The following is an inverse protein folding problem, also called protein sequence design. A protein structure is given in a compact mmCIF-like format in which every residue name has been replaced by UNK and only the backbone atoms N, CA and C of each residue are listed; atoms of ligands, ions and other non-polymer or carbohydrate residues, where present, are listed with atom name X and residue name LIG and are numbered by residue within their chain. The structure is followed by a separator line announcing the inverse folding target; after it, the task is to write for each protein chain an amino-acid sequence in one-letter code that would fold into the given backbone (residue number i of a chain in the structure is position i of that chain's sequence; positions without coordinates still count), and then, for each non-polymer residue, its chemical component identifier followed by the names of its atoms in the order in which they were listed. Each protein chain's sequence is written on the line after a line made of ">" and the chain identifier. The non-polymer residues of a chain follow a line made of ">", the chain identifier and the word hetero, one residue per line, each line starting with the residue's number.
data_IF_209328918719
#
_entry.id   IF_209328918719
#
_cell.length_a   1.000
_cell.length_b   1.000
_cell.length_c   1.000
_cell.angle_alpha   90.00
_cell.angle_beta   90.00
_cell.angle_gamma   90.00
#
_symmetry.space_group_name_H-M   'P 1'
#
loop_
_entity.id
_entity.type
_entity.pdbx_description
1 polymer ?
#
# COMPACT_ATOMS: atom_id res chain seq x y z
N UNK A 1 1.78 8.97 18.14
CA UNK A 1 0.80 9.69 16.28
C UNK A 1 0.28 8.59 16.07
N UNK A 2 -0.50 7.69 15.43
CA UNK A 2 -1.30 6.80 14.65
C UNK A 2 -1.42 7.60 13.17
N UNK A 3 -0.98 6.98 12.21
CA UNK A 3 -1.35 7.78 11.06
C UNK A 3 -1.70 6.58 9.96
N UNK A 4 -3.26 6.22 9.33
CA UNK A 4 -3.60 5.51 8.50
C UNK A 4 -3.71 6.05 7.08
N UNK A 5 -2.97 5.00 6.33
CA UNK A 5 -2.89 5.64 4.29
C UNK A 5 -4.26 4.48 3.87
N UNK A 6 -4.89 4.75 3.12
CA UNK A 6 -6.03 4.08 2.39
C UNK A 6 -5.71 4.07 0.74
N UNK A 7 -4.96 3.25 0.32
CA UNK A 7 -4.24 3.42 -1.52
C UNK A 7 -4.62 3.00 -2.27
N UNK A 8 -5.63 3.06 -2.99
CA UNK A 8 -5.98 3.04 -4.30
C UNK A 8 -5.16 2.66 -5.27
N UNK A 9 -4.84 1.53 -5.98
CA UNK A 9 -4.73 1.12 -6.73
C UNK A 9 -5.04 0.23 -8.08
N UNK A 10 -4.36 0.46 -9.04
CA UNK A 10 -4.81 -0.18 -10.38
C UNK A 10 -3.91 -0.96 -10.77
N UNK A 11 -3.99 -2.11 -11.63
CA UNK A 11 -3.01 -3.26 -11.87
C UNK A 11 -3.10 -3.95 -13.82
N UNK A 12 -2.27 -3.49 -14.02
CA UNK A 12 -2.45 -3.08 -15.98
C UNK A 12 -2.52 -4.52 -16.54
N UNK A 13 -1.55 -5.07 -16.20
CA UNK A 13 -1.65 -6.59 -16.40
C UNK A 13 -1.98 -7.78 -15.76
N UNK A 14 -2.59 -7.33 -15.06
CA UNK A 14 -3.86 -8.92 -14.89
C UNK A 14 -4.25 -9.46 -15.30
N UNK A 15 -4.43 -10.23 -15.44
CA UNK A 15 -5.22 -11.49 -16.11
C UNK A 15 -6.17 -12.42 -15.44
N UNK A 16 -5.60 -12.76 -13.84
CA UNK A 16 -6.12 -13.75 -13.15
C UNK A 16 -6.08 -13.07 -11.43
N UNK A 17 -6.80 -13.48 -11.31
CA UNK A 17 -6.87 -13.39 -9.32
C UNK A 17 -5.58 -13.90 -8.61
N UNK A 18 -4.82 -14.63 -9.24
CA UNK A 18 -3.98 -15.35 -8.76
C UNK A 18 -2.77 -14.41 -9.42
N UNK A 19 -2.47 -14.09 -10.55
CA UNK A 19 -1.75 -12.87 -10.70
C UNK A 19 -1.01 -11.78 -10.20
N UNK A 20 -2.70 -11.23 -9.67
CA UNK A 20 -3.20 -9.95 -8.86
C UNK A 20 -2.09 -10.23 -7.38
N UNK A 21 -2.67 -11.58 -6.60
CA UNK A 21 -2.20 -12.16 -5.40
C UNK A 21 -0.63 -11.85 -5.52
N UNK A 22 0.00 -12.44 -6.57
CA UNK A 22 1.13 -12.36 -6.70
C UNK A 22 1.78 -11.19 -6.81
N UNK A 23 1.51 -9.83 -6.99
CA UNK A 23 1.79 -8.83 -7.22
C UNK A 23 1.74 -8.03 -5.96
N UNK A 24 0.70 -8.09 -5.37
CA UNK A 24 -0.68 -7.43 -3.99
C UNK A 24 0.82 -7.90 -3.17
N UNK A 25 1.09 -9.72 -3.01
CA UNK A 25 1.61 -10.12 -2.09
C UNK A 25 3.29 -9.68 -1.97
N UNK A 26 3.93 -9.42 -3.37
CA UNK A 26 5.47 -8.46 -3.42
C UNK A 26 5.60 -7.29 -2.92
N UNK A 27 4.57 -6.56 -2.84
CA UNK A 27 4.30 -4.94 -2.53
C UNK A 27 3.87 -5.20 -0.96
N UNK A 28 3.61 -6.20 -0.40
CA UNK A 28 3.26 -6.03 1.04
C UNK A 28 4.40 -6.52 1.59
N UNK A 29 4.47 -7.62 1.12
CA UNK A 29 6.14 -7.96 1.67
C UNK A 29 7.30 -6.89 1.61
N UNK A 30 7.15 -6.65 0.25
CA UNK A 30 8.76 -5.58 0.38
C UNK A 30 8.59 -4.37 1.47
N UNK A 31 6.97 -3.52 1.96
CA UNK A 31 6.94 -2.59 2.97
C UNK A 31 7.00 -3.57 4.43
N UNK A 32 6.49 -4.19 4.45
CA UNK A 32 6.70 -5.02 5.53
C UNK A 32 8.40 -5.32 6.00
N UNK A 33 8.93 -5.57 5.21
CA UNK A 33 10.54 -6.02 5.20
C UNK A 33 11.47 -4.30 5.43
N UNK A 34 10.88 -3.34 4.16
CA UNK A 34 11.65 -2.46 4.73
C UNK A 34 11.44 -1.28 5.77
N UNK A 35 10.10 -1.20 5.87
CA UNK A 35 9.22 -0.49 6.89
C UNK A 35 8.83 -1.09 7.94
N UNK A 36 8.72 -0.20 9.64
CA UNK A 36 8.11 -0.36 10.39
C UNK A 36 6.32 0.08 10.21
N UNK A 37 5.93 -0.35 9.28
CA UNK A 37 4.55 -0.25 8.62
C UNK A 37 3.42 -1.79 8.68
N UNK A 38 2.31 -1.64 9.23
CA UNK A 38 1.56 -2.96 8.83
C UNK A 38 0.75 -2.32 7.64
N UNK A 39 0.71 -3.69 6.90
CA UNK A 39 -0.11 -3.58 5.57
C UNK A 39 -0.72 -4.40 5.18
N UNK A 40 -1.92 -4.42 4.38
CA UNK A 40 -3.04 -5.11 3.99
C UNK A 40 -3.67 -4.63 3.05
N UNK A 41 -4.08 -5.67 2.00
CA UNK A 41 -5.18 -5.26 0.82
C UNK A 41 -6.78 -5.46 1.99
N UNK A 42 -7.47 -4.24 1.78
CA UNK A 42 -8.52 -4.00 2.37
C UNK A 42 -9.72 -4.52 1.49
N UNK A 43 -9.35 -3.95 -0.02
CA UNK A 43 -10.75 -4.26 -0.65
C UNK A 43 -10.77 -4.40 -2.06
N UNK A 44 -11.06 -4.44 -2.97
CA UNK A 44 -11.17 -4.97 -4.36
C UNK A 44 -11.14 -6.00 -4.25
N UNK A 45 -11.06 -7.24 -3.65
CA UNK A 45 -9.79 -8.53 -3.42
C UNK A 45 -10.85 -9.57 -4.78
N UNK A 46 -12.11 -9.17 -4.95
CA UNK A 46 -12.28 -9.94 -6.34
C UNK A 46 -12.51 -9.39 -8.05
N UNK A 47 -11.79 -7.79 -7.77
CA UNK A 47 -11.22 -7.53 -9.07
C UNK A 47 -9.70 -8.08 -9.38
N UNK A 48 -9.21 -8.31 -10.63
CA UNK A 48 -7.71 -8.44 -10.60
C UNK A 48 -7.19 -7.25 -11.22
N UNK A 49 -7.35 -6.08 -11.91
CA UNK A 49 -7.32 -4.98 -12.17
C UNK A 49 -7.20 -3.79 -11.33
N UNK A 50 -7.33 -4.20 -9.70
CA UNK A 50 -7.89 -3.05 -8.96
C UNK A 50 -7.49 -3.59 -7.60
N UNK A 51 -7.35 -2.74 -6.48
CA UNK A 51 -6.79 -3.42 -5.21
C UNK A 51 -6.83 -1.92 -4.59
N UNK A 52 -6.96 -2.13 -2.87
CA UNK A 52 -6.89 -1.11 -1.99
C UNK A 52 -5.98 -1.59 -0.66
N UNK A 53 -5.13 -0.98 -0.64
CA UNK A 53 -4.23 -1.01 0.42
C UNK A 53 -4.35 0.04 1.38
N UNK A 54 -4.43 -0.60 2.93
CA UNK A 54 -4.90 0.14 4.09
C UNK A 54 -2.84 0.06 4.45
N UNK A 55 -2.85 0.95 4.92
CA UNK A 55 -1.02 1.04 6.16
C UNK A 55 -1.40 1.94 7.14
N UNK A 56 -0.47 1.31 8.30
CA UNK A 56 -0.35 2.13 9.48
C UNK A 56 0.45 1.98 10.06
N UNK A 57 0.91 3.37 10.15
CA UNK A 57 2.26 3.07 11.36
C UNK A 57 1.93 3.61 12.66
N UNK A 58 2.97 3.62 13.75
CA UNK A 58 2.88 4.50 15.07
C UNK A 58 3.95 5.09 15.21
N UNK A 59 4.03 6.33 15.87
CA UNK A 59 5.34 6.73 16.07
C UNK A 59 5.21 7.80 17.64
N UNK A 60 5.97 8.12 18.03
CA UNK A 60 5.96 9.16 18.99
C UNK A 60 6.08 10.94 18.37
N UNK A 61 6.56 10.58 17.24
CA UNK A 61 6.80 11.72 16.30
C UNK A 61 6.00 11.89 14.97
N UNK A 62 5.60 13.00 15.20
CA UNK A 62 4.20 13.16 13.94
C UNK A 62 4.82 12.90 12.35
N UNK A 63 6.46 13.59 12.23
CA UNK A 63 7.20 13.83 11.15
C UNK A 63 7.36 12.73 10.87
N UNK A 64 8.32 11.86 11.64
CA UNK A 64 8.34 10.47 11.72
C UNK A 64 7.60 9.58 11.11
N UNK A 65 6.08 9.58 11.40
CA UNK A 65 5.24 8.64 11.49
C UNK A 65 4.85 9.65 9.54
N UNK A 66 4.67 10.78 8.93
CA UNK A 66 4.47 10.85 7.86
C UNK A 66 5.72 10.37 7.07
N UNK A 67 6.60 10.74 7.53
CA UNK A 67 8.29 10.33 6.33
C UNK A 67 8.33 8.62 6.11
N UNK A 68 8.00 7.74 7.35
CA UNK A 68 7.35 6.31 7.05
C UNK A 68 6.26 5.96 5.90
N UNK A 69 5.57 6.53 6.10
CA UNK A 69 4.20 6.46 5.27
C UNK A 69 4.80 7.30 3.98
N UNK A 70 5.40 7.97 3.25
CA UNK A 70 5.83 8.84 2.36
C UNK A 70 7.18 7.75 1.29
N UNK A 71 7.31 7.40 2.48
CA UNK A 71 8.44 6.90 1.92
C UNK A 71 8.29 5.60 1.04
N UNK A 72 7.15 4.37 2.25
CA UNK A 72 6.44 3.01 1.55
C UNK A 72 5.62 3.55 -0.07
N UNK A 73 5.23 4.60 0.53
CA UNK A 73 4.17 5.57 -1.06
C UNK A 73 4.79 5.34 -2.07
N UNK A 74 6.01 6.17 -1.96
CA UNK A 74 6.94 5.99 -3.13
C UNK A 74 7.68 4.63 -3.34
N UNK A 75 7.83 3.91 -2.50
CA UNK A 75 7.84 2.21 -2.74
C UNK A 75 7.26 1.60 -3.77
N UNK A 76 5.92 1.74 -3.30
CA UNK A 76 4.76 0.99 -4.27
C UNK A 76 4.82 1.95 -5.70
N UNK A 77 4.73 3.34 -5.61
CA UNK A 77 4.86 4.10 -7.14
C UNK A 77 6.50 3.51 -7.71
N UNK A 78 7.28 2.56 -7.33
CA UNK A 78 8.49 2.20 -7.81
C UNK A 78 7.90 0.98 -8.42
N UNK A 79 6.92 0.05 -8.21
CA UNK A 79 6.55 -1.30 -9.03
C UNK A 79 5.81 -0.68 -10.51
N UNK A 80 6.12 -1.32 -11.26
CA UNK A 80 5.58 -1.08 -12.75
C UNK A 80 4.42 -1.70 -12.71
N UNK A 81 4.33 -2.63 -12.08
CA UNK A 81 3.02 -3.30 -12.68
C UNK A 81 1.91 -2.94 -11.42
N UNK A 82 1.60 -1.55 -11.28
CA UNK A 82 0.82 -0.77 -10.37
C UNK A 82 1.21 0.07 -10.52
N UNK A 83 -0.13 1.30 -10.54
CA UNK A 83 -0.46 2.37 -10.24
C UNK A 83 -1.41 2.89 -9.66
N UNK A 84 -0.59 4.01 -8.46
CA UNK A 84 -1.74 4.34 -7.60
C UNK A 84 -2.38 5.55 -8.24
N UNK A 85 -3.79 5.31 -7.70
CA UNK A 85 -4.67 5.97 -8.41
C UNK A 85 -5.37 7.18 -6.63
N UNK A 86 -5.83 7.05 -6.42
CA UNK A 86 -6.25 7.56 -4.52
C UNK A 86 -5.56 7.40 -3.50
N UNK A 87 -5.00 8.47 -2.92
CA UNK A 87 -4.89 8.46 -1.59
C UNK A 87 -5.29 9.10 -0.79
N UNK A 88 -5.48 8.65 0.39
CA UNK A 88 -6.24 9.41 1.61
C UNK A 88 -5.44 8.97 2.79
N UNK A 89 -5.34 9.97 3.49
CA UNK A 89 -4.23 10.41 4.70
C UNK A 89 -5.00 10.74 6.42
N UNK A 90 -5.51 9.87 7.17
CA UNK A 90 -6.27 10.18 8.46
C UNK A 90 -5.03 9.74 9.59
N UNK A 91 -5.43 10.83 10.22
CA UNK A 91 -4.75 10.87 11.98
C UNK A 91 -5.49 9.92 12.83
N UNK A 92 -5.16 9.17 13.54
CA UNK A 92 -5.62 8.53 14.84
C UNK A 92 -5.24 8.69 16.26
#
# INVERSE_FOLDING_TARGET
>A
MILLAEVECLIYDAQSLKQKRSVVKSIITRIQNDYNIAISEINYQDLWQRTQFGLVTISSDKVQSERVIHQALRLIDSFPEIERTTTNLEWV
#
